data_IF_611526949834
#
_entry.id   IF_611526949834
#
_cell.length_a   1.000
_cell.length_b   1.000
_cell.length_c   1.000
_cell.angle_alpha   90.00
_cell.angle_beta   90.00
_cell.angle_gamma   90.00
#
_symmetry.space_group_name_H-M   'P 1'
#
loop_
_entity.id
_entity.type
_entity.pdbx_description
1 polymer ?
#
# COMPACT_ATOMS: atom_id res chain seq x y z
N UNK A 1 1.54 8.53 -10.88
CA UNK A 1 1.10 9.47 -12.07
C UNK A 1 -0.22 8.57 -13.16
N UNK A 2 -0.86 9.97 -14.00
CA UNK A 2 -2.21 9.23 -14.26
C UNK A 2 -1.74 9.50 -15.67
N UNK A 3 -2.15 7.97 -16.34
CA UNK A 3 -2.23 7.49 -17.97
C UNK A 3 -3.24 7.33 -18.31
N UNK A 4 -3.99 8.28 -18.91
CA UNK A 4 -5.57 7.57 -19.69
C UNK A 4 -6.46 7.73 -18.47
N UNK A 5 -7.05 6.71 -18.57
CA UNK A 5 -8.04 6.81 -16.78
C UNK A 5 -7.20 5.51 -16.03
N UNK A 6 -5.86 5.73 -15.73
CA UNK A 6 -5.83 4.93 -14.85
C UNK A 6 -4.38 5.68 -14.04
N UNK A 7 -4.49 5.78 -12.81
CA UNK A 7 -3.74 6.06 -12.03
C UNK A 7 -2.59 5.09 -11.46
N UNK A 8 -1.31 5.53 -11.75
CA UNK A 8 -0.14 4.42 -11.02
C UNK A 8 0.42 5.06 -10.04
N UNK A 9 0.13 4.62 -9.18
CA UNK A 9 0.61 5.07 -7.40
C UNK A 9 1.80 4.27 -7.22
N UNK A 10 3.26 4.97 -7.03
CA UNK A 10 4.27 4.20 -6.55
C UNK A 10 3.90 3.40 -5.16
N UNK A 11 5.18 2.32 -4.86
CA UNK A 11 5.26 1.85 -3.70
C UNK A 11 5.30 2.90 -2.34
N UNK A 12 3.89 2.50 -1.52
CA UNK A 12 3.77 2.68 -0.53
C UNK A 12 4.12 2.31 0.62
N UNK A 13 5.50 2.51 1.71
CA UNK A 13 6.26 2.23 2.41
C UNK A 13 5.91 2.91 3.69
N UNK A 14 6.14 2.44 5.23
CA UNK A 14 5.87 3.33 6.23
C UNK A 14 6.94 4.64 6.02
N UNK A 15 7.13 5.42 5.51
CA UNK A 15 7.87 6.60 5.22
C UNK A 15 7.20 8.04 6.09
N UNK A 16 7.62 8.22 7.16
CA UNK A 16 6.73 10.04 7.22
C UNK A 16 7.06 10.80 5.93
N UNK A 17 6.84 12.31 6.02
CA UNK A 17 6.88 13.26 5.69
C UNK A 17 8.16 13.72 5.41
N UNK A 18 9.05 13.35 6.44
CA UNK A 18 10.49 13.69 6.52
C UNK A 18 11.55 12.81 5.88
N UNK A 19 10.94 11.19 5.41
CA UNK A 19 11.23 10.31 4.75
C UNK A 19 12.35 9.19 6.03
N UNK A 20 11.55 9.28 6.96
CA UNK A 20 12.16 8.20 8.27
C UNK A 20 11.37 7.23 8.33
N UNK A 21 11.74 6.05 8.70
CA UNK A 21 10.99 4.94 8.94
C UNK A 21 9.72 4.80 10.25
N UNK A 22 9.12 5.07 10.08
CA UNK A 22 7.69 4.85 11.15
C UNK A 22 7.36 3.22 11.39
N UNK A 23 7.37 2.89 13.00
CA UNK A 23 7.32 1.66 13.09
C UNK A 23 8.95 0.70 12.97
N UNK A 24 10.11 1.31 13.37
CA UNK A 24 10.78 0.11 13.31
C UNK A 24 10.96 -0.77 13.81
N UNK A 25 10.94 -2.08 13.02
CA UNK A 25 10.42 -3.37 14.27
C UNK A 25 9.38 -3.84 14.63
N UNK A 26 8.17 -2.61 14.01
CA UNK A 26 7.06 -2.86 13.92
C UNK A 26 5.75 -2.93 12.92
N UNK A 27 5.79 -4.56 12.23
CA UNK A 27 4.97 -4.69 11.36
C UNK A 27 3.49 -3.94 11.27
N UNK A 28 2.73 -3.57 12.40
CA UNK A 28 1.56 -3.11 12.48
C UNK A 28 1.54 -1.63 12.02
N UNK A 29 2.33 -0.92 13.23
CA UNK A 29 2.82 -0.27 12.64
C UNK A 29 3.26 0.54 11.12
N UNK A 30 3.84 0.13 10.53
CA UNK A 30 4.36 -0.01 9.03
C UNK A 30 3.10 -0.58 8.35
N UNK A 31 2.45 -1.43 8.27
CA UNK A 31 1.47 -1.78 7.56
C UNK A 31 0.62 -0.34 7.94
N UNK A 32 -0.03 0.35 8.80
CA UNK A 32 -1.19 1.41 9.28
C UNK A 32 -0.76 2.42 8.12
N UNK A 33 0.81 3.04 8.60
CA UNK A 33 1.33 3.95 7.71
C UNK A 33 1.69 3.82 6.11
N UNK A 34 2.08 2.65 5.70
CA UNK A 34 1.90 2.05 4.30
C UNK A 34 0.57 2.38 3.48
N UNK A 35 -0.70 1.69 4.35
CA UNK A 35 -1.75 1.82 4.03
C UNK A 35 -1.84 3.47 4.05
N UNK A 36 -1.73 4.31 5.11
CA UNK A 36 -2.15 5.62 5.32
C UNK A 36 -1.87 6.33 3.78
N UNK A 37 -0.26 6.41 3.56
CA UNK A 37 0.29 6.88 2.38
C UNK A 37 -0.74 6.76 1.17
N UNK A 38 -0.55 5.53 1.13
CA UNK A 38 -1.81 5.07 -0.13
C UNK A 38 -3.12 5.83 -0.19
N UNK A 39 -3.43 6.14 0.88
CA UNK A 39 -5.24 6.80 1.32
C UNK A 39 -4.50 8.12 0.63
N UNK A 40 -3.44 9.12 0.98
CA UNK A 40 -2.76 10.36 0.76
C UNK A 40 -2.98 10.42 -1.01
N UNK A 41 -1.97 9.26 -1.73
CA UNK A 41 -1.81 9.27 -3.16
C UNK A 41 -3.20 9.23 -3.66
N UNK A 42 -3.77 7.81 -3.39
CA UNK A 42 -5.44 8.06 -4.19
C UNK A 42 -6.18 9.20 -4.10
N UNK A 43 -5.96 9.91 -2.83
CA UNK A 43 -7.11 11.34 -2.97
C UNK A 43 -6.24 12.20 -3.77
N UNK A 44 -5.31 12.59 -3.88
CA UNK A 44 -4.32 13.27 -4.93
C UNK A 44 -4.63 12.80 -6.45
N UNK A 45 -4.82 11.97 -6.94
CA UNK A 45 -5.80 11.67 -8.24
C UNK A 45 -6.98 11.62 -7.95
N UNK A 46 -8.15 11.77 -6.95
CA UNK A 46 -9.44 11.94 -6.78
C UNK A 46 -10.02 10.77 -7.03
N UNK A 47 -9.29 9.51 -6.37
CA UNK A 47 -9.31 8.01 -6.21
C UNK A 47 -10.22 7.82 -4.73
N UNK A 48 -10.54 6.43 -4.46
CA UNK A 48 -10.78 6.10 -3.21
C UNK A 48 -10.35 4.36 -3.30
N UNK A 49 -10.36 3.44 -2.22
CA UNK A 49 -9.66 2.67 -2.11
C UNK A 49 -10.42 1.22 -3.34
N UNK A 50 -11.67 1.53 -3.74
CA UNK A 50 -12.74 0.88 -4.42
C UNK A 50 -12.06 1.05 -5.75
N UNK A 51 -11.63 2.13 -5.95
CA UNK A 51 -11.02 2.41 -7.30
C UNK A 51 -9.47 1.51 -7.58
N UNK A 52 -9.13 1.09 -6.96
CA UNK A 52 -7.75 0.18 -6.97
C UNK A 52 -8.12 -1.38 -7.97
N UNK A 53 -7.83 -1.29 -8.59
CA UNK A 53 -7.74 -2.53 -10.11
C UNK A 53 -6.78 -2.96 -9.66
N UNK A 54 -5.42 -3.81 -9.47
CA UNK A 54 -4.73 -3.83 -8.83
C UNK A 54 -3.88 -3.87 -7.85
N UNK A 55 -3.35 -4.93 -6.79
CA UNK A 55 -2.69 -4.17 -5.72
C UNK A 55 -1.11 -5.32 -5.79
N UNK A 56 -0.14 -5.21 -5.49
CA UNK A 56 1.01 -5.90 -5.40
C UNK A 56 1.87 -5.62 -3.77
N UNK A 57 1.48 -6.47 -3.35
CA UNK A 57 2.14 -5.95 -1.88
C UNK A 57 3.79 -7.01 -1.65
N UNK A 58 4.64 -6.29 -1.19
CA UNK A 58 5.86 -6.85 -0.72
C UNK A 58 6.00 -6.66 0.89
N UNK A 59 6.66 -8.01 1.31
CA UNK A 59 6.55 -7.85 2.42
C UNK A 59 8.25 -8.53 3.11
N UNK A 60 8.53 -8.49 3.89
CA UNK A 60 10.68 -8.56 3.87
C UNK A 60 10.36 -10.51 4.21
N UNK A 61 8.68 -10.83 5.23
CA UNK A 61 8.62 -12.05 5.94
C UNK A 61 7.25 -12.57 5.72
N UNK A 62 7.12 -13.53 5.48
CA UNK A 62 5.75 -14.31 4.71
C UNK A 62 4.72 -14.20 5.77
N UNK A 63 5.23 -13.94 7.27
CA UNK A 63 4.25 -13.78 8.46
C UNK A 63 3.45 -12.79 8.51
N UNK A 64 4.36 -11.54 8.13
CA UNK A 64 3.07 -10.27 7.94
C UNK A 64 2.75 -9.88 6.81
N UNK A 65 2.42 -11.23 5.63
CA UNK A 65 1.09 -10.85 5.10
C UNK A 65 -0.08 -11.19 5.20
N UNK A 66 -0.47 -11.78 6.72
CA UNK A 66 -1.81 -11.72 7.51
C UNK A 66 -1.81 -10.48 8.42
N UNK A 67 -0.97 -10.05 8.48
CA UNK A 67 -1.04 -8.44 9.58
C UNK A 67 -1.15 -7.47 8.84
N UNK A 68 -0.72 -7.42 7.09
CA UNK A 68 -0.96 -6.78 6.63
C UNK A 68 -2.68 -6.63 5.44
N UNK A 69 -3.19 -7.93 5.50
CA UNK A 69 -4.64 -8.12 5.06
C UNK A 69 -5.60 -7.42 6.21
N UNK A 70 -5.18 -7.79 7.26
CA UNK A 70 -5.95 -7.44 8.58
C UNK A 70 -6.12 -5.99 8.68
N UNK A 71 -4.69 -5.36 8.81
CA UNK A 71 -4.77 -3.91 8.53
C UNK A 71 -5.30 -3.37 7.50
N UNK A 72 -5.24 -3.91 6.11
CA UNK A 72 -5.71 -3.18 5.16
C UNK A 72 -7.57 -3.34 5.32
N UNK A 73 -8.21 -4.80 5.44
CA UNK A 73 -9.25 -4.60 5.84
C UNK A 73 -10.45 -3.85 6.63
N UNK A 74 -9.30 -3.26 7.92
CA UNK A 74 -10.04 -2.80 8.83
C UNK A 74 -9.32 -1.08 8.30
N UNK A 75 -8.83 -0.89 7.75
CA UNK A 75 -8.29 0.88 7.27
C UNK A 75 -9.01 1.24 6.00
N UNK A 76 -9.57 0.30 4.98
CA UNK A 76 -9.85 0.56 3.55
C UNK A 76 -10.83 -0.18 3.21
N UNK A 77 -11.08 -1.03 3.86
CA UNK A 77 -12.17 -2.51 4.28
C UNK A 77 -11.92 -3.56 3.04
N UNK A 78 -12.68 -4.45 2.44
CA UNK A 78 -12.15 -5.45 1.54
C UNK A 78 -11.70 -5.11 0.23
N UNK A 79 -10.87 -5.12 -0.69
CA UNK A 79 -10.85 -4.96 -1.80
C UNK A 79 -11.54 -6.05 -2.49
N UNK A 80 -12.07 -5.93 -3.35
CA UNK A 80 -12.23 -6.98 -4.70
C UNK A 80 -11.62 -6.52 -5.92
N UNK A 81 -10.05 -6.39 -5.85
CA UNK A 81 -9.21 -6.66 -6.61
C UNK A 81 -7.92 -7.50 -7.26
N UNK A 82 -7.66 -7.47 -8.13
CA UNK A 82 -6.46 -8.21 -8.43
C UNK A 82 -5.38 -8.56 -7.17
N UNK A 83 -4.88 -9.35 -6.62
CA UNK A 83 -3.49 -9.32 -5.44
C UNK A 83 -2.50 -10.05 -5.50
N UNK A 84 -1.28 -9.82 -5.36
CA UNK A 84 -0.27 -10.13 -5.61
C UNK A 84 0.66 -10.16 -4.18
N UNK A 85 1.01 -11.16 -3.64
CA UNK A 85 2.15 -10.97 -2.64
C UNK A 85 3.56 -11.76 -2.85
N UNK A 86 4.27 -10.93 -2.63
CA UNK A 86 6.28 -11.58 -2.68
C UNK A 86 6.54 -11.18 -1.09
N UNK A 87 7.53 -11.82 -1.46
CA UNK A 87 8.34 -11.66 -0.45
C UNK A 87 9.85 -11.60 -0.63
N UNK A 88 10.43 -9.95 -0.24
CA UNK A 88 12.03 -9.81 -0.95
C UNK A 88 12.05 -8.39 0.00
N UNK A 89 13.48 -8.71 -0.29
CA UNK A 89 13.94 -7.58 0.51
C UNK A 89 13.36 -5.95 0.19
N UNK A 90 13.75 -4.83 0.55
CA UNK A 90 12.66 -3.95 0.48
C UNK A 90 13.96 -2.20 0.16
N UNK A 91 13.44 -1.50 -0.49
CA UNK A 91 14.58 -0.18 -0.18
C UNK A 91 15.39 0.31 1.75
N UNK A 92 14.85 -0.09 2.11
CA UNK A 92 15.75 0.29 3.34
C UNK A 92 15.54 -1.31 4.02
N UNK A 93 16.30 -1.36 4.70
CA UNK A 93 16.81 -2.58 5.46
C UNK A 93 15.33 -2.94 7.02
N UNK A 94 15.39 -1.28 7.40
CA UNK A 94 14.23 -1.26 8.33
C UNK A 94 12.78 -1.19 8.15
N UNK A 95 12.62 -0.73 6.28
CA UNK A 95 11.21 -1.65 5.89
C UNK A 95 10.76 -2.72 6.18
N UNK A 96 9.25 -3.29 6.34
CA UNK A 96 8.66 -4.25 6.57
C UNK A 96 7.48 -4.94 5.17
N UNK A 97 7.20 -4.01 4.59
CA UNK A 97 6.19 -3.88 3.66
C UNK A 97 6.20 -2.53 2.93
N UNK A 98 5.80 -2.91 1.94
CA UNK A 98 5.29 -1.98 0.48
C UNK A 98 4.32 -2.38 -0.01
N UNK A 99 3.49 -1.18 -0.58
CA UNK A 99 2.10 -2.03 -1.10
C UNK A 99 2.52 -0.96 -2.28
N UNK A 100 2.30 -1.34 -3.37
CA UNK A 100 1.66 -0.63 -5.25
C UNK A 100 0.54 -1.43 -5.41
N UNK A 101 -0.13 -0.27 -6.14
CA UNK A 101 -1.15 -0.22 -6.52
C UNK A 101 -1.39 0.68 -8.04
N UNK A 102 -2.62 0.05 -8.70
CA UNK A 102 -3.30 0.80 -9.76
C UNK A 102 -4.97 0.75 -9.41
N UNK A 103 -4.93 2.19 -9.85
CA UNK A 103 -6.78 2.56 -9.82
C UNK A 103 -6.96 2.75 -11.16
N UNK A 104 -8.33 2.64 -11.26
CA UNK A 104 -8.80 3.00 -12.46
C UNK A 104 -9.84 4.28 -12.28
N UNK A 105 -9.58 5.36 -12.71
CA UNK A 105 -10.06 7.25 -12.35
C UNK A 105 -11.73 6.63 -13.35
N UNK A 106 -11.62 6.01 -14.37
CA UNK A 106 -13.10 6.01 -15.10
C UNK A 106 -14.44 5.03 -14.49
N UNK A 107 -14.50 4.53 -13.04
CA UNK A 107 -15.42 3.80 -12.45
C UNK A 107 -16.09 5.24 -11.85
N UNK A 108 -16.89 6.00 -12.72
CA UNK A 108 -18.04 6.72 -11.97
C UNK A 108 -19.41 6.94 -12.31
#
# INVERSE_FOLDING_TARGET
VVAGEFAFIAGQTAFDEQGNVVGVGDIDAQCERALQNLMICLRAVKATPQDIVKVTNYVTDRAYLARLVEARNRIIGELRTASTAVVSGLARDTLLVEVDAIAHLGRR
#
